data_IF_126838640059
#
_entry.id   IF_126838640059
#
_cell.length_a   1.000
_cell.length_b   1.000
_cell.length_c   1.000
_cell.angle_alpha   90.00
_cell.angle_beta   90.00
_cell.angle_gamma   90.00
#
_symmetry.space_group_name_H-M   'P 1'
#
loop_
_entity.id
_entity.type
_entity.pdbx_description
1 polymer ?
#
# COMPACT_ATOMS: atom_id res chain seq x y z
N UNK A 1 -23.68 2.58 -2.79
CA UNK A 1 -23.23 3.05 -3.86
C UNK A 1 -21.31 2.23 -3.34
N UNK A 2 -21.06 1.18 -4.60
CA UNK A 2 -20.21 0.38 -3.94
C UNK A 2 -18.81 0.15 -3.93
N UNK A 3 -18.06 0.76 -2.40
CA UNK A 3 -16.98 0.93 -2.54
C UNK A 3 -16.33 -0.36 -2.84
N UNK A 4 -16.30 -1.56 -2.74
CA UNK A 4 -15.68 -3.02 -3.02
C UNK A 4 -15.86 -2.75 -4.70
N UNK A 5 -16.25 -1.63 -5.33
CA UNK A 5 -16.11 -1.66 -6.57
C UNK A 5 -15.48 -1.43 -6.94
N UNK A 6 -14.81 -0.05 -6.21
CA UNK A 6 -14.10 0.99 -7.25
C UNK A 6 -12.18 0.92 -6.83
N UNK A 7 -12.35 0.22 -6.04
CA UNK A 7 -10.93 -0.64 -5.53
C UNK A 7 -10.43 -1.65 -6.86
N UNK A 8 -11.26 -2.87 -7.19
CA UNK A 8 -11.03 -3.42 -8.12
C UNK A 8 -11.27 -3.26 -9.92
N UNK A 9 -11.96 -1.69 -10.17
CA UNK A 9 -11.90 -1.00 -10.63
C UNK A 9 -10.61 -0.12 -11.61
N UNK A 10 -10.13 0.40 -10.59
CA UNK A 10 -8.66 1.22 -10.66
C UNK A 10 -7.73 -0.06 -10.81
N UNK A 11 -7.51 -1.05 -10.30
CA UNK A 11 -6.56 -1.99 -10.40
C UNK A 11 -6.88 -2.61 -11.66
N UNK A 12 -7.83 -2.96 -12.46
CA UNK A 12 -8.04 -3.18 -13.75
C UNK A 12 -7.80 -1.91 -14.76
N UNK A 13 -7.88 -1.07 -14.58
CA UNK A 13 -7.53 0.37 -15.40
C UNK A 13 -6.27 0.48 -14.98
N UNK A 14 -5.22 0.40 -13.88
CA UNK A 14 -3.83 0.33 -13.79
C UNK A 14 -3.29 -0.70 -14.85
N UNK A 15 -3.79 -2.22 -14.50
CA UNK A 15 -3.39 -3.53 -15.58
C UNK A 15 -3.65 -3.01 -16.87
N UNK A 16 -4.65 -2.56 -17.01
CA UNK A 16 -4.99 -2.40 -18.16
C UNK A 16 -3.92 -1.15 -19.61
N UNK A 17 -3.96 -0.06 -18.12
CA UNK A 17 -3.22 1.48 -19.09
C UNK A 17 -1.06 0.85 -19.02
N UNK A 18 -0.96 0.62 -17.67
CA UNK A 18 0.32 0.07 -17.77
C UNK A 18 1.07 -1.28 -17.74
N UNK A 19 0.05 -2.78 -17.87
CA UNK A 19 0.46 -3.45 -17.88
C UNK A 19 1.08 -4.09 -16.38
N UNK A 20 0.43 -3.39 -15.43
CA UNK A 20 0.72 -4.27 -14.06
C UNK A 20 0.36 -5.45 -13.48
N UNK A 21 0.58 -6.61 -13.06
CA UNK A 21 0.14 -7.39 -12.72
C UNK A 21 -0.28 -8.20 -11.34
N UNK A 22 -0.14 -7.45 -10.16
CA UNK A 22 -0.58 -7.33 -8.94
C UNK A 22 -1.75 -8.18 -8.15
N UNK A 23 -2.94 -8.58 -9.09
CA UNK A 23 -4.46 -8.15 -8.55
C UNK A 23 -4.24 -9.90 -7.42
N UNK A 24 -3.26 -10.72 -7.52
CA UNK A 24 -3.72 -11.83 -6.58
C UNK A 24 -2.74 -11.46 -5.13
N UNK A 25 -2.11 -10.37 -5.54
CA UNK A 25 -0.85 -10.00 -3.89
C UNK A 25 -1.91 -8.55 -3.50
N UNK A 26 -2.97 -8.32 -4.31
CA UNK A 26 -4.00 -7.06 -3.40
C UNK A 26 -4.68 -7.63 -2.82
N UNK A 27 -5.40 -8.68 -3.03
CA UNK A 27 -6.31 -9.45 -2.58
C UNK A 27 -5.92 -9.67 -0.87
N UNK A 28 -6.88 -9.11 -0.02
CA UNK A 28 -6.61 -9.44 1.33
C UNK A 28 -5.13 -8.35 1.99
N UNK A 29 -4.88 -7.20 1.10
CA UNK A 29 -3.60 -6.31 1.19
C UNK A 29 -4.09 -5.31 2.38
N UNK A 30 -3.33 -4.56 2.86
CA UNK A 30 -3.74 -3.20 3.57
C UNK A 30 -4.41 -2.18 3.03
N UNK A 31 -3.92 -2.31 1.71
CA UNK A 31 -3.99 -1.60 0.45
C UNK A 31 -4.94 -1.52 0.10
N UNK A 32 -5.80 -0.41 -0.12
CA UNK A 32 -7.14 -0.19 -1.33
C UNK A 32 -6.90 1.25 -1.70
N UNK A 33 -7.04 0.82 -2.71
CA UNK A 33 -7.21 1.76 -3.87
C UNK A 33 -8.58 3.13 -3.78
N UNK A 34 -8.58 4.04 -3.27
CA UNK A 34 -9.46 5.15 -3.57
C UNK A 34 -9.83 5.87 -4.90
N UNK A 35 -8.99 6.64 -5.71
CA UNK A 35 -9.08 6.90 -6.62
C UNK A 35 -7.88 6.97 -7.32
N UNK A 36 -8.24 6.89 -8.87
CA UNK A 36 -7.43 7.26 -9.85
C UNK A 36 -7.44 8.28 -10.96
N UNK A 37 -6.97 9.02 -10.95
CA UNK A 37 -6.78 10.45 -11.46
C UNK A 37 -6.26 10.99 -12.43
N UNK A 38 -6.76 11.59 -13.77
CA UNK A 38 -5.65 11.72 -14.41
C UNK A 38 -5.51 13.42 -14.47
N UNK A 39 -4.22 13.93 -14.11
CA UNK A 39 -3.99 15.31 -14.07
C UNK A 39 -3.12 16.00 -14.74
N UNK A 40 -3.81 17.08 -14.97
CA UNK A 40 -2.88 18.09 -16.41
C UNK A 40 -2.79 19.44 -15.75
N UNK A 41 -1.32 19.52 -15.23
CA UNK A 41 -1.08 20.52 -14.57
C UNK A 41 -0.98 21.98 -16.54
N UNK A 42 -1.71 22.87 -15.41
CA UNK A 42 -1.96 24.20 -16.51
C UNK A 42 -1.12 25.02 -16.83
N UNK A 43 0.05 25.41 -16.03
CA UNK A 43 1.01 26.04 -16.05
C UNK A 43 2.11 25.37 -17.03
N UNK A 44 2.39 24.08 -16.70
CA UNK A 44 3.92 23.17 -17.49
C UNK A 44 2.91 22.59 -18.62
N UNK A 45 1.56 22.45 -18.75
CA UNK A 45 1.29 21.47 -19.74
C UNK A 45 1.14 19.95 -19.87
N UNK A 46 2.07 19.55 -18.40
CA UNK A 46 2.37 18.38 -18.00
C UNK A 46 1.43 17.26 -17.45
N UNK A 47 1.29 15.95 -17.79
CA UNK A 47 -0.17 15.30 -17.29
C UNK A 47 0.48 14.27 -16.38
N UNK A 48 0.21 13.85 -15.68
CA UNK A 48 0.61 12.40 -14.83
C UNK A 48 -0.88 12.08 -14.06
N UNK A 49 -0.93 10.39 -13.72
CA UNK A 49 -1.81 9.99 -13.02
C UNK A 49 -1.41 10.08 -11.61
N UNK A 50 -2.16 10.10 -10.60
CA UNK A 50 -2.32 10.13 -9.66
C UNK A 50 -3.41 8.87 -8.95
N UNK A 51 -2.64 8.40 -7.98
CA UNK A 51 -3.57 7.31 -6.83
C UNK A 51 -3.70 7.62 -6.35
N UNK A 52 -4.80 7.94 -5.09
CA UNK A 52 -4.87 7.86 -4.04
C UNK A 52 -5.90 6.55 -3.49
N UNK A 53 -5.09 5.98 -1.96
CA UNK A 53 -5.57 5.04 -1.20
C UNK A 53 -6.54 5.26 -0.15
N UNK A 54 -7.09 4.46 0.28
CA UNK A 54 -8.19 4.78 1.02
C UNK A 54 -7.81 4.85 2.94
N UNK A 55 -7.91 6.13 3.15
CA UNK A 55 -7.56 5.94 4.97
C UNK A 55 -5.65 6.08 4.78
N UNK A 56 -5.09 6.91 4.04
CA UNK A 56 -3.85 7.16 4.10
C UNK A 56 -3.40 8.74 3.32
N UNK A 57 -2.66 9.18 3.92
CA UNK A 57 -2.40 10.79 3.48
C UNK A 57 -1.76 11.00 2.62
N UNK A 58 -0.65 9.78 2.21
CA UNK A 58 0.18 9.79 0.65
C UNK A 58 -0.22 9.33 -0.76
N UNK A 59 -0.42 10.30 -1.67
CA UNK A 59 -0.47 10.39 -2.97
C UNK A 59 0.27 9.06 -3.70
N UNK A 60 0.23 8.46 -4.55
CA UNK A 60 1.12 8.01 -5.70
C UNK A 60 0.95 8.78 -7.02
N UNK A 61 1.84 9.88 -7.11
CA UNK A 61 2.17 9.89 -8.83
C UNK A 61 3.34 9.70 -9.70
N UNK A 62 2.23 9.44 -10.77
CA UNK A 62 3.46 9.04 -11.83
C UNK A 62 2.87 9.38 -13.20
N UNK A 63 4.17 8.86 -14.32
CA UNK A 63 3.72 10.02 -15.67
C UNK A 63 3.57 8.71 -16.74
N UNK A 64 4.37 7.20 -16.37
CA UNK A 64 4.36 6.17 -17.48
C UNK A 64 4.50 5.24 -16.08
N UNK A 65 4.79 4.25 -16.77
CA UNK A 65 4.73 2.76 -16.22
C UNK A 65 5.99 2.53 -15.24
N UNK A 66 7.08 3.33 -15.73
CA UNK A 66 8.36 2.92 -14.87
C UNK A 66 8.46 3.79 -13.41
N UNK A 67 7.90 5.09 -13.60
CA UNK A 67 7.46 5.82 -13.15
C UNK A 67 6.62 5.06 -11.71
N UNK A 68 5.49 4.74 -12.19
CA UNK A 68 4.49 3.89 -11.57
C UNK A 68 4.78 2.75 -10.52
N UNK A 69 5.86 1.84 -11.35
CA UNK A 69 6.21 0.54 -10.23
C UNK A 69 7.16 1.24 -9.23
N UNK A 70 7.74 1.74 -9.83
CA UNK A 70 9.27 3.11 -9.01
C UNK A 70 8.41 3.78 -7.52
N UNK A 71 7.95 4.70 -7.86
CA UNK A 71 6.86 4.93 -7.08
C UNK A 71 5.91 4.42 -5.78
N UNK A 72 5.41 3.17 -6.35
CA UNK A 72 4.89 2.10 -6.19
C UNK A 72 5.79 1.02 -5.10
N UNK A 73 6.88 0.90 -5.23
CA UNK A 73 8.03 0.29 -4.36
C UNK A 73 8.18 1.04 -3.29
N UNK A 74 8.58 2.44 -3.71
CA UNK A 74 8.69 3.35 -2.40
C UNK A 74 7.68 3.48 -1.64
N UNK A 75 6.69 3.37 -2.17
CA UNK A 75 5.25 3.92 -1.25
C UNK A 75 4.91 2.69 -0.54
N UNK A 76 5.44 1.52 -0.29
CA UNK A 76 5.30 0.32 -0.09
C UNK A 76 6.27 -0.28 0.59
N UNK A 77 7.57 0.43 0.72
CA UNK A 77 9.09 0.51 1.70
C UNK A 77 8.20 1.52 2.89
N UNK A 78 7.67 2.69 2.86
CA UNK A 78 7.69 3.49 3.57
C UNK A 78 6.28 2.86 4.39
N UNK A 79 5.26 2.37 3.86
CA UNK A 79 4.04 1.55 4.54
C UNK A 79 4.56 0.32 5.02
N UNK A 80 5.47 -0.34 5.15
CA UNK A 80 6.73 -1.53 5.84
C UNK A 80 6.99 -0.47 7.01
N UNK A 81 8.14 0.24 6.25
CA UNK A 81 8.54 1.16 7.66
C UNK A 81 7.74 1.34 8.77
N UNK A 82 6.76 1.61 8.82
CA UNK A 82 5.58 2.36 9.50
C UNK A 82 4.95 1.44 10.34
N UNK A 83 4.89 0.19 9.93
CA UNK A 83 4.27 -1.30 10.45
C UNK A 83 5.53 -1.87 11.28
N UNK A 84 6.76 -1.79 10.70
CA UNK A 84 7.70 -2.08 11.79
C UNK A 84 7.77 -1.35 13.05
N UNK A 85 7.85 0.02 12.53
CA UNK A 85 7.84 1.02 14.05
C UNK A 85 6.37 0.66 15.13
N UNK A 86 5.69 0.58 14.42
CA UNK A 86 4.33 0.19 14.95
C UNK A 86 3.91 -1.20 15.68
N UNK A 87 5.38 -1.87 15.21
CA UNK A 87 5.18 -3.59 15.85
C UNK A 87 6.27 -3.29 16.98
N UNK A 88 7.53 -2.14 16.96
CA UNK A 88 8.37 -2.01 17.70
C UNK A 88 7.73 -1.16 19.02
N UNK A 89 6.68 0.13 19.19
CA UNK A 89 6.31 0.11 19.89
C UNK A 89 5.03 -0.42 20.55
N UNK A 90 4.43 -1.69 20.01
CA UNK A 90 3.50 -2.72 20.62
C UNK A 90 4.54 -3.16 21.42
N UNK A 91 6.08 -3.72 21.11
CA UNK A 91 6.57 -4.92 21.92
C UNK A 91 7.20 -3.71 23.04
N UNK A 92 7.66 -2.58 22.84
CA UNK A 92 8.07 -1.91 23.99
C UNK A 92 6.77 -1.60 25.02
N UNK A 93 5.69 -1.62 24.94
CA UNK A 93 4.44 -1.32 25.46
C UNK A 93 4.24 -2.43 26.25
N UNK A 94 4.47 -3.92 25.21
CA UNK A 94 4.17 -5.07 26.82
C UNK A 94 5.74 -5.02 27.59
N UNK A 95 6.54 -5.05 27.02
CA UNK A 95 7.91 -4.83 27.75
C UNK A 95 8.18 -3.58 29.06
N UNK A 96 7.50 -2.38 28.80
CA UNK A 96 7.20 -1.43 29.65
C UNK A 96 5.74 -1.55 30.78
N UNK A 97 4.68 -2.26 30.57
CA UNK A 97 3.37 -2.16 31.21
C UNK A 97 3.24 -3.24 32.24
N UNK A 98 4.73 -3.50 32.75
CA UNK A 98 4.58 -3.94 34.31
C UNK A 98 3.84 -3.26 34.86
N UNK A 99 2.35 -4.25 35.37
CA UNK A 99 1.35 -3.90 36.37
C UNK A 99 0.02 -3.01 35.49
N UNK A 100 0.02 -2.39 34.11
CA UNK A 100 -0.76 -2.43 33.60
C UNK A 100 -1.88 -3.18 33.15
N UNK A 101 -3.37 -3.51 33.37
CA UNK A 101 -4.07 -4.18 32.77
C UNK A 101 -4.28 -3.57 31.76
N UNK A 102 -3.57 -4.94 30.05
CA UNK A 102 -4.22 -4.61 29.26
C UNK A 102 -5.15 -5.79 28.57
N UNK A 103 -5.87 -5.83 27.77
CA UNK A 103 -6.12 -6.98 27.03
C UNK A 103 -5.19 -8.53 26.42
N UNK A 104 -4.41 -8.98 26.78
CA UNK A 104 -3.73 -10.15 25.99
C UNK A 104 -3.85 -10.26 24.40
N UNK A 105 -5.48 -10.33 24.26
CA UNK A 105 -5.80 -10.90 23.31
C UNK A 105 -6.26 -9.55 22.39
N UNK A 106 -6.26 -8.62 22.37
CA UNK A 106 -6.01 -7.35 21.69
C UNK A 106 -4.39 -7.06 21.22
N UNK A 107 -3.77 -7.44 22.45
CA UNK A 107 -1.92 -6.62 21.42
C UNK A 107 -1.98 -8.22 20.87
N UNK A 108 -2.13 -9.17 20.73
CA UNK A 108 -1.73 -10.29 20.15
C UNK A 108 -2.43 -10.22 18.80
N UNK A 109 -3.59 -10.09 18.69
CA UNK A 109 -4.85 -9.33 17.22
C UNK A 109 -4.06 -8.61 16.79
N UNK A 110 -3.61 -7.61 17.38
CA UNK A 110 -2.66 -6.38 16.85
C UNK A 110 -1.61 -7.00 16.03
N UNK A 111 -0.75 -7.61 16.85
CA UNK A 111 0.51 -8.60 16.32
C UNK A 111 0.30 -8.95 15.12
N UNK A 112 -0.48 -9.84 15.01
CA UNK A 112 -1.09 -10.90 14.38
C UNK A 112 -1.69 -9.97 12.82
N UNK A 113 -2.31 -9.04 13.01
CA UNK A 113 -2.06 -7.62 12.24
C UNK A 113 -1.14 -7.20 11.44
N UNK A 114 -0.25 -6.67 12.32
CA UNK A 114 1.18 -5.85 11.72
C UNK A 114 1.44 -7.51 10.50
N UNK A 115 1.77 -8.51 11.16
CA UNK A 115 2.55 -9.50 10.79
C UNK A 115 2.01 -9.64 9.36
N UNK A 116 0.86 -10.02 8.94
CA UNK A 116 -0.31 -10.07 8.42
C UNK A 116 -0.20 -9.23 6.98
N UNK A 117 0.30 -8.05 7.65
CA UNK A 117 -0.22 -6.84 6.73
C UNK A 117 1.35 -6.64 6.07
N UNK A 118 2.70 -6.60 6.75
CA UNK A 118 3.67 -7.01 6.32
C UNK A 118 4.06 -8.16 5.39
N UNK A 119 3.34 -9.28 5.64
CA UNK A 119 3.49 -10.23 4.81
C UNK A 119 3.12 -9.74 3.14
N UNK A 120 1.75 -9.40 3.09
CA UNK A 120 1.17 -9.01 2.09
C UNK A 120 2.05 -7.78 1.75
N UNK A 121 2.23 -6.61 1.76
CA UNK A 121 3.37 -5.55 1.72
C UNK A 121 4.74 -6.11 0.71
N UNK A 122 5.43 -7.03 1.20
CA UNK A 122 6.18 -7.57 0.95
C UNK A 122 6.17 -8.37 0.08
N UNK A 123 4.97 -9.25 -0.40
CA UNK A 123 4.22 -10.34 -1.50
C UNK A 123 4.35 -8.75 -3.07
N UNK A 124 3.76 -7.71 -2.64
CA UNK A 124 3.45 -6.59 -3.62
C UNK A 124 4.79 -6.49 -4.37
N UNK A 125 5.54 -5.62 -3.08
CA UNK A 125 6.82 -5.35 -3.58
C UNK A 125 7.69 -6.38 -4.35
N UNK A 126 7.91 -7.21 -3.81
CA UNK A 126 8.34 -8.49 -4.57
C UNK A 126 7.57 -9.02 -6.06
N UNK A 127 7.08 -8.73 -6.42
CA UNK A 127 6.34 -8.87 -7.55
C UNK A 127 6.32 -7.75 -8.24
N UNK A 128 6.59 -6.47 -7.89
CA UNK A 128 6.68 -5.04 -8.60
C UNK A 128 8.16 -5.31 -9.15
N UNK A 129 9.03 -5.33 -8.07
CA UNK A 129 10.24 -5.53 -8.47
C UNK A 129 10.56 -6.72 -9.87
N UNK A 130 10.13 -7.98 -9.96
CA UNK A 130 10.24 -8.93 -10.49
C UNK A 130 9.59 -8.02 -12.37
N UNK A 131 8.14 -7.18 -12.22
CA UNK A 131 7.72 -6.50 -13.33
C UNK A 131 8.63 -5.79 -13.85
N UNK A 132 9.35 -4.94 -12.42
CA UNK A 132 10.56 -3.90 -13.17
C UNK A 132 11.38 -4.79 -13.77
N UNK A 133 12.31 -5.77 -13.92
CA UNK A 133 13.54 -6.30 -14.48
C UNK A 133 13.17 -7.15 -15.16
N UNK A 134 11.28 -7.60 -15.61
CA UNK A 134 11.38 -8.22 -17.18
C UNK A 134 11.08 -7.65 -18.13
N UNK A 135 11.23 -6.27 -18.04
CA UNK A 135 11.41 -5.20 -19.33
C UNK A 135 12.83 -4.67 -19.39
#
# INVERSE_FOLDING_TARGET
MDKKNNHEKIYDKLSSLFNIRIKAQLKDSPLEFHKLLHIKNVVTENENYVIIFKGKEHTLIFKDRDELITNFIAYIEIEISVLEEEFEELNQFENSSMGIKYDDNEVYLHHETIGHSLHKLNQIRDRLIKDKASH
#
